data_IF_237221943403
#
_entry.id   IF_237221943403
#
_cell.length_a   1.000
_cell.length_b   1.000
_cell.length_c   1.000
_cell.angle_alpha   90.00
_cell.angle_beta   90.00
_cell.angle_gamma   90.00
#
_symmetry.space_group_name_H-M   'P 1'
#
loop_
_entity.id
_entity.type
_entity.pdbx_description
1 polymer ?
#
# COMPACT_ATOMS: atom_id res chain seq x y z
N UNK A 1 -12.99 -1.81 -12.26
CA UNK A 1 -11.75 -2.80 -11.71
C UNK A 1 -12.39 -4.00 -12.70
N UNK A 2 -11.65 -4.71 -13.26
CA UNK A 2 -11.66 -5.90 -13.85
C UNK A 2 -11.30 -7.32 -12.79
N UNK A 3 -11.69 -8.15 -12.87
CA UNK A 3 -11.89 -8.93 -12.15
C UNK A 3 -10.47 -9.59 -11.88
N UNK A 4 -9.60 -9.47 -12.86
CA UNK A 4 -8.39 -9.82 -13.04
C UNK A 4 -7.53 -9.24 -12.03
N UNK A 5 -7.58 -7.98 -12.66
CA UNK A 5 -6.73 -6.82 -11.76
C UNK A 5 -7.31 -6.90 -10.31
N UNK A 6 -8.90 -7.18 -9.74
CA UNK A 6 -8.79 -7.24 -8.63
C UNK A 6 -7.85 -8.69 -7.29
N UNK A 7 -7.56 -9.87 -8.46
CA UNK A 7 -6.64 -10.36 -7.65
C UNK A 7 -5.49 -10.54 -7.88
N UNK A 8 -5.19 -9.66 -8.96
CA UNK A 8 -3.84 -9.22 -8.20
C UNK A 8 -3.63 -8.33 -7.72
N UNK A 9 -4.22 -7.64 -7.51
CA UNK A 9 -4.70 -6.40 -5.96
C UNK A 9 -4.97 -7.24 -4.60
N UNK A 10 -5.34 -8.07 -4.31
CA UNK A 10 -5.23 -9.17 -3.41
C UNK A 10 -4.17 -9.10 -2.64
N UNK A 11 -3.32 -10.22 -3.97
CA UNK A 11 -2.02 -10.52 -3.75
C UNK A 11 -1.07 -9.72 -3.22
N UNK A 12 -1.43 -8.70 -3.93
CA UNK A 12 -0.28 -7.33 -3.40
C UNK A 12 -0.20 -7.23 -2.49
N UNK A 13 -1.73 -6.96 -1.41
CA UNK A 13 -2.02 -6.63 0.08
C UNK A 13 -1.61 -7.85 0.89
N UNK A 14 -1.58 -8.98 0.39
CA UNK A 14 -1.57 -10.10 1.00
C UNK A 14 0.39 -10.09 1.35
N UNK A 15 1.04 -9.24 0.34
CA UNK A 15 1.82 -9.75 0.51
C UNK A 15 2.84 -8.74 1.08
N UNK A 16 2.36 -7.71 1.61
CA UNK A 16 2.80 -6.90 2.98
C UNK A 16 2.06 -7.14 4.08
N UNK A 17 1.48 -8.29 4.09
CA UNK A 17 0.83 -8.46 5.86
C UNK A 17 0.26 -7.73 6.62
N UNK A 18 0.05 -6.82 5.84
CA UNK A 18 -1.14 -5.83 6.72
C UNK A 18 -2.40 -6.32 7.22
N UNK A 19 -2.11 -7.79 7.67
CA UNK A 19 -3.56 -8.40 7.70
C UNK A 19 -3.75 -8.26 9.51
N UNK A 20 -2.89 -7.90 10.05
CA UNK A 20 -2.59 -7.74 11.78
C UNK A 20 -3.32 -6.33 12.06
N UNK A 21 -3.43 -5.06 10.92
CA UNK A 21 -3.92 -3.93 11.22
C UNK A 21 -5.49 -4.11 11.41
N UNK A 22 -5.92 -4.01 12.93
CA UNK A 22 -7.24 -3.68 12.66
C UNK A 22 -8.24 -2.48 12.13
N UNK A 23 -8.77 -2.90 11.03
CA UNK A 23 -9.05 -1.50 10.55
C UNK A 23 -8.92 -1.23 8.76
N UNK A 24 -7.98 -1.51 8.92
CA UNK A 24 -6.89 -1.22 7.79
C UNK A 24 -8.12 -1.41 6.57
N UNK A 25 -8.08 -0.94 5.49
CA UNK A 25 -8.72 -0.94 4.11
C UNK A 25 -7.97 -0.26 3.28
N UNK A 26 -7.30 -0.76 2.47
CA UNK A 26 -5.90 -0.67 1.33
C UNK A 26 -6.92 0.23 0.09
N UNK A 27 -7.73 0.40 -0.27
CA UNK A 27 -8.53 0.86 -0.67
C UNK A 27 -9.66 1.94 -0.29
N UNK A 28 -9.74 2.61 1.14
CA UNK A 28 -10.34 3.40 2.18
C UNK A 28 -9.22 4.49 2.30
N UNK A 29 -9.43 5.80 1.80
CA UNK A 29 -8.60 7.14 1.93
C UNK A 29 -8.26 6.73 3.66
N UNK A 30 -9.84 7.35 3.88
CA UNK A 30 -10.09 8.13 5.09
C UNK A 30 -9.80 6.69 6.56
N UNK A 31 -10.17 5.57 5.90
CA UNK A 31 -9.82 4.70 6.94
C UNK A 31 -8.17 4.49 7.14
N UNK A 32 -7.86 4.85 6.02
CA UNK A 32 -6.10 4.73 6.36
C UNK A 32 -5.60 5.83 6.84
N UNK A 33 -5.79 7.10 6.20
CA UNK A 33 -5.52 8.24 7.24
C UNK A 33 -5.89 8.24 8.95
N UNK A 34 -7.13 7.24 8.84
CA UNK A 34 -7.91 7.32 10.42
C UNK A 34 -6.85 6.15 11.34
N UNK A 35 -6.26 5.72 10.76
CA UNK A 35 -5.26 4.80 11.35
C UNK A 35 -3.60 5.40 12.33
N UNK A 36 -4.24 5.43 13.71
CA UNK A 36 -3.55 5.59 15.08
C UNK A 36 -2.40 4.64 15.21
N UNK A 37 -0.87 4.40 15.57
CA UNK A 37 -0.58 3.79 15.87
C UNK A 37 0.54 3.01 14.71
N UNK A 38 0.37 3.45 13.66
CA UNK A 38 0.87 2.67 12.24
C UNK A 38 3.19 3.45 12.72
N UNK A 39 3.54 2.25 12.86
CA UNK A 39 4.97 1.83 12.42
C UNK A 39 4.85 2.90 11.16
N UNK A 40 6.45 3.42 10.96
CA UNK A 40 6.99 4.34 9.57
C UNK A 40 6.47 2.98 8.68
N UNK A 41 7.42 2.15 8.89
CA UNK A 41 7.26 0.76 7.87
C UNK A 41 5.56 0.62 6.97
N UNK A 42 4.78 0.34 7.82
CA UNK A 42 3.01 -0.12 7.96
C UNK A 42 2.74 1.26 7.00
N UNK A 43 3.09 2.99 7.64
CA UNK A 43 2.74 3.92 7.12
C UNK A 43 3.29 4.10 5.90
N UNK A 44 4.13 3.67 5.64
CA UNK A 44 4.59 3.77 4.02
C UNK A 44 3.68 2.60 2.70
N UNK A 45 4.22 1.35 3.55
CA UNK A 45 3.16 0.19 3.16
C UNK A 45 1.56 0.78 2.19
N UNK A 46 0.88 1.53 3.54
CA UNK A 46 -0.49 1.77 3.27
C UNK A 46 -0.54 3.09 2.18
N UNK A 47 0.14 3.83 2.15
CA UNK A 47 0.70 5.18 1.03
C UNK A 47 0.98 4.25 -0.36
N UNK A 48 1.28 3.70 -0.24
CA UNK A 48 1.82 2.73 -1.06
C UNK A 48 0.42 1.85 -2.28
N UNK A 49 0.33 1.08 -1.26
CA UNK A 49 -1.06 0.77 -1.46
C UNK A 49 -1.92 1.51 -2.00
N UNK A 50 -2.48 2.85 -1.26
CA UNK A 50 -3.14 3.49 -2.28
C UNK A 50 -3.20 4.28 -3.07
N UNK A 51 -1.65 4.26 -3.47
CA UNK A 51 -1.07 5.10 -5.16
C UNK A 51 -1.62 4.51 -6.17
N UNK A 52 -1.37 2.50 -5.93
CA UNK A 52 -1.78 1.57 -6.95
C UNK A 52 -3.16 1.78 -6.56
N UNK A 53 -4.00 1.55 -5.78
CA UNK A 53 -5.44 1.69 -5.83
C UNK A 53 -6.10 2.88 -6.67
N UNK A 54 -5.62 3.90 -6.12
CA UNK A 54 -6.40 5.07 -6.37
C UNK A 54 -5.01 6.46 -7.00
N UNK A 55 -4.82 6.12 -7.80
CA UNK A 55 -3.38 7.39 -8.37
C UNK A 55 -4.11 8.46 -8.43
N UNK A 56 -5.45 8.82 -8.94
CA UNK A 56 -5.78 10.14 -9.48
C UNK A 56 -6.46 10.56 -8.66
N UNK A 57 -6.76 10.29 -6.96
CA UNK A 57 -7.46 10.98 -5.70
C UNK A 57 -6.73 11.64 -4.98
N UNK A 58 -5.67 12.78 -5.58
CA UNK A 58 -4.62 13.07 -4.93
C UNK A 58 -5.04 14.62 -3.44
N UNK A 59 -6.40 14.39 -3.46
CA UNK A 59 -6.86 15.49 -2.25
C UNK A 59 -6.92 14.85 -1.09
N UNK A 60 -5.94 14.38 -0.79
CA UNK A 60 -5.26 13.56 0.57
C UNK A 60 -4.30 14.59 1.35
N UNK A 61 -4.52 15.08 2.40
CA UNK A 61 -3.66 15.84 3.29
C UNK A 61 -2.56 14.60 3.72
N UNK A 62 -2.50 13.89 3.22
CA UNK A 62 -1.07 13.02 4.10
C UNK A 62 -0.18 12.73 2.91
N UNK A 63 1.12 12.36 3.78
CA UNK A 63 2.34 12.16 3.23
C UNK A 63 2.47 11.47 1.78
N UNK A 64 2.84 11.90 0.34
CA UNK A 64 2.88 11.30 -0.42
C UNK A 64 4.06 9.66 -0.33
N UNK A 65 3.26 8.70 -1.03
CA UNK A 65 4.74 7.97 -1.38
C UNK A 65 6.00 8.02 -1.80
N UNK A 66 7.02 7.79 -1.05
CA UNK A 66 8.08 8.13 -1.51
C UNK A 66 9.30 6.72 -1.35
N UNK A 67 9.91 6.21 -2.16
CA UNK A 67 9.92 5.00 -2.44
C UNK A 67 11.16 4.87 -1.63
N UNK A 68 12.37 5.70 -1.66
CA UNK A 68 13.80 5.85 -0.68
C UNK A 68 13.22 5.90 0.21
N UNK A 69 12.53 6.59 1.10
CA UNK A 69 12.25 6.36 2.61
C UNK A 69 11.67 4.98 3.21
N UNK A 70 10.67 4.70 1.74
CA UNK A 70 9.82 3.16 1.92
C UNK A 70 11.05 2.22 2.04
N UNK A 71 12.19 2.21 1.30
CA UNK A 71 12.71 1.17 1.30
C UNK A 71 13.59 1.24 2.27
N UNK A 72 14.24 2.52 2.71
CA UNK A 72 14.80 2.53 4.04
C UNK A 72 14.50 2.13 5.23
N UNK A 73 12.61 2.60 5.28
CA UNK A 73 11.69 1.46 6.84
C UNK A 73 11.30 0.69 6.47
N UNK A 74 10.76 -0.59 5.21
CA UNK A 74 10.74 -1.62 5.05
C UNK A 74 11.18 -2.57 5.72
N UNK A 75 10.88 -3.56 6.16
CA UNK A 75 11.43 -5.16 6.23
C UNK A 75 12.00 -5.59 5.17
N UNK A 76 12.34 -6.89 4.81
CA UNK A 76 12.94 -7.68 3.74
C UNK A 76 11.46 -8.11 3.44
N UNK A 77 10.55 -8.51 4.02
CA UNK A 77 9.25 -9.15 3.48
C UNK A 77 8.51 -7.87 2.28
N UNK A 78 8.31 -6.62 3.14
CA UNK A 78 7.81 -5.56 2.36
C UNK A 78 8.56 -5.54 1.38
N UNK A 79 9.94 -4.89 1.53
CA UNK A 79 10.88 -4.71 0.35
C UNK A 79 10.32 -6.20 -1.20
N UNK A 80 10.92 -7.20 -0.43
CA UNK A 80 10.33 -7.59 -1.28
C UNK A 80 9.13 -8.13 -2.41
N UNK A 81 7.82 -7.91 -1.29
CA UNK A 81 6.69 -7.47 -2.04
C UNK A 81 6.48 -6.61 -2.96
N UNK A 82 7.24 -5.32 -2.77
CA UNK A 82 6.89 -4.27 -3.65
C UNK A 82 7.95 -4.71 -4.72
N UNK A 83 9.47 -5.34 -4.68
CA UNK A 83 10.43 -5.70 -5.81
C UNK A 83 9.55 -6.91 -6.68
N UNK A 84 8.60 -7.50 -6.23
CA UNK A 84 7.35 -8.22 -7.18
C UNK A 84 7.00 -7.85 -7.83
N UNK A 85 6.00 -6.88 -7.17
CA UNK A 85 5.13 -5.52 -7.52
C UNK A 85 5.78 -4.77 -9.09
N UNK A 86 7.21 -4.08 -8.74
CA UNK A 86 7.93 -3.25 -9.60
C UNK A 86 8.02 -3.98 -10.89
N UNK A 87 8.02 -5.49 -10.72
CA UNK A 87 9.15 -6.25 -11.98
C UNK A 87 7.94 -6.60 -12.93
N UNK A 88 6.64 -6.68 -12.45
CA UNK A 88 5.96 -6.41 -13.49
C UNK A 88 4.19 -5.90 -12.93
N UNK A 89 4.10 -4.04 -13.32
CA UNK A 89 3.56 -2.95 -12.66
C UNK A 89 1.90 -2.77 -12.68
N UNK A 90 1.14 -3.21 -12.01
CA UNK A 90 -0.49 -3.33 -12.38
C UNK A 90 -0.93 -1.64 -11.68
N UNK A 91 -1.89 -0.99 -12.00
CA UNK A 91 -3.11 -0.43 -11.46
C UNK A 91 -4.30 -0.65 -11.99
N UNK A 92 -5.21 0.17 -11.63
CA UNK A 92 -6.92 -0.15 -11.85
C UNK A 92 -7.20 0.54 -13.37
#
# INVERSE_FOLDING_TARGET
MEARVRVRWQKLVDAFHMDNLPGFKPWDAVAVDALKGLSSGEHHVACFLLGVWDPGNRDWQHPRFDVIEAMAAWDPNCRRAFLLWAEDPFWP
#
